data_IF_175080422102
#
_entry.id   IF_175080422102
#
_cell.length_a   1.000
_cell.length_b   1.000
_cell.length_c   1.000
_cell.angle_alpha   90.00
_cell.angle_beta   90.00
_cell.angle_gamma   90.00
#
_symmetry.space_group_name_H-M   'P 1'
#
loop_
_entity.id
_entity.type
_entity.pdbx_description
1 polymer ?
#
# COMPACT_ATOMS: atom_id res chain seq x y z
N UNK A 1 1.07 65.77 27.92
CA UNK A 1 0.55 63.73 27.30
C UNK A 1 0.93 63.54 26.12
N UNK A 2 1.94 63.27 25.49
CA UNK A 2 2.22 62.19 24.07
C UNK A 2 1.71 61.28 24.24
N UNK A 3 1.57 60.42 23.29
CA UNK A 3 0.56 58.66 22.89
C UNK A 3 1.38 57.95 22.34
N UNK A 4 1.89 57.15 22.54
CA UNK A 4 3.49 56.42 22.17
C UNK A 4 2.68 55.66 20.70
N UNK A 5 3.45 56.12 20.15
CA UNK A 5 3.47 55.52 18.35
C UNK A 5 3.97 53.94 18.55
N UNK A 6 2.52 53.31 17.68
CA UNK A 6 2.88 51.65 17.13
C UNK A 6 3.82 50.49 17.76
N UNK A 7 3.21 49.74 18.31
CA UNK A 7 4.00 48.63 17.87
C UNK A 7 3.55 47.40 17.17
N UNK A 8 2.65 47.95 16.62
CA UNK A 8 1.93 46.69 15.54
C UNK A 8 2.79 45.98 14.04
N UNK A 9 3.82 47.03 13.90
CA UNK A 9 4.71 46.54 12.38
C UNK A 9 5.14 45.47 12.77
N UNK A 10 6.24 45.31 13.71
CA UNK A 10 7.31 44.08 13.72
C UNK A 10 6.50 42.24 13.79
N UNK A 11 5.39 42.22 14.18
CA UNK A 11 5.05 41.40 14.17
C UNK A 11 4.79 39.94 13.11
N UNK A 12 3.86 41.03 11.94
CA UNK A 12 4.07 40.87 10.77
C UNK A 12 4.74 40.53 9.83
N UNK A 13 5.85 40.67 9.90
CA UNK A 13 6.93 40.40 8.43
C UNK A 13 7.88 38.62 9.54
N UNK A 14 7.93 38.76 10.83
CA UNK A 14 8.61 37.36 11.18
C UNK A 14 7.39 36.18 10.81
N UNK A 15 5.59 36.44 10.71
CA UNK A 15 5.17 35.51 10.55
C UNK A 15 5.52 35.08 9.63
N UNK A 16 5.45 35.60 8.06
CA UNK A 16 5.75 35.73 6.73
C UNK A 16 7.54 34.63 6.33
N UNK A 17 8.18 34.87 7.83
CA UNK A 17 9.40 34.94 7.25
C UNK A 17 9.63 33.09 8.09
N UNK A 18 8.77 32.85 9.03
CA UNK A 18 8.30 31.38 9.69
C UNK A 18 7.47 30.61 8.20
N UNK A 19 6.67 31.36 7.99
CA UNK A 19 6.03 30.58 6.50
C UNK A 19 7.22 30.18 5.68
N UNK A 20 7.49 31.32 5.38
CA UNK A 20 8.92 30.79 4.12
C UNK A 20 9.73 29.47 4.46
N UNK A 21 10.20 29.57 5.99
CA UNK A 21 10.93 29.01 6.60
C UNK A 21 10.28 27.22 6.39
N UNK A 22 9.11 26.93 6.89
CA UNK A 22 8.80 26.02 7.21
C UNK A 22 8.04 25.45 5.92
N UNK A 23 7.72 26.04 4.82
CA UNK A 23 7.61 25.99 3.09
C UNK A 23 8.96 25.37 2.78
N UNK A 24 10.26 26.15 3.16
CA UNK A 24 11.13 25.63 2.97
C UNK A 24 12.00 23.89 3.46
N UNK A 25 11.46 24.08 4.68
CA UNK A 25 11.66 22.64 5.63
C UNK A 25 10.98 21.49 5.24
N UNK A 26 9.20 21.69 4.31
CA UNK A 26 8.57 20.66 4.08
C UNK A 26 9.35 20.37 2.65
N UNK A 27 9.98 21.14 1.67
CA UNK A 27 10.64 20.85 0.45
C UNK A 27 11.66 20.05 1.09
N UNK A 28 12.44 20.49 1.85
CA UNK A 28 13.45 19.47 2.56
C UNK A 28 13.62 18.21 2.79
N UNK A 29 11.72 17.81 2.87
CA UNK A 29 11.28 16.87 3.89
C UNK A 29 11.75 15.07 2.87
N UNK A 30 12.32 14.14 3.04
CA UNK A 30 12.41 13.35 2.17
C UNK A 30 11.44 12.35 1.83
N UNK A 31 10.31 13.03 1.12
CA UNK A 31 9.34 11.69 0.50
C UNK A 31 9.52 10.84 0.48
N UNK A 32 9.70 9.82 1.35
CA UNK A 32 10.02 8.41 1.50
C UNK A 32 8.43 7.81 0.65
N UNK A 33 9.04 7.96 -0.28
CA UNK A 33 8.32 7.18 -1.51
C UNK A 33 8.96 5.65 -1.02
N UNK A 34 7.91 4.70 -0.32
CA UNK A 34 7.73 3.40 0.34
C UNK A 34 7.68 3.12 -1.48
N UNK A 35 8.31 2.84 -2.31
CA UNK A 35 7.83 2.39 -3.51
C UNK A 35 7.42 1.00 -3.36
N UNK A 36 6.12 0.85 -3.82
CA UNK A 36 5.44 -0.51 -3.82
C UNK A 36 5.89 -1.81 -4.18
N UNK A 37 6.05 -2.71 -3.47
CA UNK A 37 7.19 -3.75 -4.13
C UNK A 37 6.71 -4.45 -5.17
N UNK A 38 7.67 -5.12 -6.22
CA UNK A 38 7.37 -4.71 -7.23
C UNK A 38 6.49 -6.37 -7.53
N UNK A 39 5.74 -5.92 -8.53
CA UNK A 39 4.41 -6.25 -9.30
C UNK A 39 4.62 -8.41 -8.57
N UNK A 40 5.70 -8.78 -9.18
CA UNK A 40 6.01 -10.23 -9.02
C UNK A 40 5.75 -10.85 -7.45
N UNK A 41 6.29 -9.50 -6.40
CA UNK A 41 6.44 -10.04 -5.75
C UNK A 41 4.74 -9.85 -4.95
N UNK A 42 3.64 -9.07 -5.44
CA UNK A 42 2.92 -9.11 -4.84
C UNK A 42 2.11 -10.13 -5.57
N UNK A 43 2.06 -10.87 -6.59
CA UNK A 43 1.54 -11.85 -7.07
C UNK A 43 1.91 -13.01 -6.32
N UNK A 44 2.95 -13.02 -5.80
CA UNK A 44 3.49 -14.43 -5.37
C UNK A 44 2.83 -14.10 -3.76
N UNK A 45 2.39 -13.29 -3.14
CA UNK A 45 2.04 -13.18 -2.00
C UNK A 45 0.53 -13.86 -2.13
N UNK A 46 -0.68 -13.07 -3.21
CA UNK A 46 -1.51 -13.72 -3.42
C UNK A 46 -1.73 -14.78 -3.81
N UNK A 47 -0.86 -15.44 -4.39
CA UNK A 47 -1.10 -17.02 -5.31
C UNK A 47 -0.41 -18.02 -4.03
N UNK A 48 0.48 -17.61 -3.03
CA UNK A 48 0.83 -17.97 -2.09
C UNK A 48 0.09 -18.37 -0.76
N UNK A 49 -1.58 -18.58 -0.22
CA UNK A 49 -1.77 -19.02 0.38
C UNK A 49 -0.76 -20.10 1.64
N UNK A 50 -0.91 -19.62 2.92
CA UNK A 50 0.06 -21.21 3.42
C UNK A 50 -0.79 -21.99 3.72
N UNK A 51 -0.36 -23.38 2.90
CA UNK A 51 -1.17 -24.65 2.82
C UNK A 51 -1.76 -24.92 3.94
N UNK A 52 -3.02 -25.01 3.53
CA UNK A 52 -4.39 -24.94 4.83
C UNK A 52 -5.02 -26.16 5.12
N UNK A 53 -4.53 -27.11 6.39
CA UNK A 53 -4.78 -28.48 6.05
C UNK A 53 -6.16 -28.18 6.83
N UNK A 54 -7.10 -27.02 7.37
CA UNK A 54 -8.55 -27.00 7.26
C UNK A 54 -9.35 -26.99 6.03
N UNK A 55 -8.69 -27.18 5.10
CA UNK A 55 -9.76 -27.41 3.39
C UNK A 55 -9.48 -28.87 3.07
N UNK A 56 -10.47 -29.14 2.23
CA UNK A 56 -10.57 -30.47 1.31
C UNK A 56 -9.20 -30.18 0.61
N UNK A 57 -8.82 -31.45 0.08
CA UNK A 57 -8.19 -31.20 -1.06
C UNK A 57 -8.64 -32.68 -1.91
N UNK A 58 -8.63 -31.90 -3.51
CA UNK A 58 -8.51 -32.92 -4.73
C UNK A 58 -7.00 -33.93 -5.18
N UNK A 59 -7.63 -34.68 -5.21
CA UNK A 59 -6.18 -35.38 -6.07
C UNK A 59 -6.43 -34.77 -7.72
N UNK A 60 -5.37 -34.32 -7.93
CA UNK A 60 -5.10 -33.56 -9.66
C UNK A 60 -3.85 -35.00 -10.10
N UNK A 61 -4.59 -35.35 -11.39
CA UNK A 61 -3.48 -36.12 -12.07
C UNK A 61 -2.97 -35.44 -13.44
N UNK A 62 -1.45 -35.05 -13.46
CA UNK A 62 -0.42 -34.39 -14.75
C UNK A 62 0.08 -35.27 -14.86
N UNK A 63 0.09 -35.67 -16.31
CA UNK A 63 1.43 -36.96 -17.21
C UNK A 63 1.40 -37.77 -16.39
N UNK A 64 2.58 -37.80 -15.58
CA UNK A 64 2.74 -38.88 -14.42
C UNK A 64 2.90 -38.90 -12.84
N UNK A 65 2.26 -37.55 -12.72
CA UNK A 65 2.66 -37.47 -10.92
C UNK A 65 1.34 -36.88 -10.52
N UNK A 66 0.77 -37.25 -9.27
CA UNK A 66 -0.50 -36.81 -8.43
C UNK A 66 -0.33 -36.03 -8.09
N UNK A 67 -0.96 -34.51 -7.88
CA UNK A 67 -0.82 -33.29 -7.16
C UNK A 67 -2.20 -33.06 -6.28
N UNK A 68 -1.94 -32.78 -4.87
CA UNK A 68 -3.10 -32.51 -4.34
C UNK A 68 -3.49 -30.57 -4.72
N UNK A 69 -4.56 -30.79 -4.73
CA UNK A 69 -4.73 -29.37 -5.24
C UNK A 69 -6.12 -28.91 -4.14
N UNK A 70 -5.79 -27.58 -3.08
CA UNK A 70 -7.10 -27.05 -2.18
C UNK A 70 -8.10 -26.53 -2.16
N UNK A 71 -8.99 -26.81 -2.26
CA UNK A 71 -10.69 -26.69 -2.65
C UNK A 71 -10.21 -25.05 -2.24
N UNK A 72 -9.66 -23.96 -2.88
CA UNK A 72 -9.95 -22.56 -2.08
C UNK A 72 -10.43 -21.69 -3.37
N UNK A 73 -10.64 -20.23 -2.48
CA UNK A 73 -11.37 -19.88 -3.76
C UNK A 73 -11.42 -19.37 -4.89
N UNK A 74 -10.04 -19.68 -5.29
CA UNK A 74 -9.45 -19.58 -6.67
C UNK A 74 -10.02 -20.86 -7.18
N UNK A 75 -9.58 -22.23 -6.64
CA UNK A 75 -10.44 -23.57 -7.48
C UNK A 75 -11.98 -23.23 -7.62
N UNK A 76 -12.68 -22.51 -7.24
CA UNK A 76 -14.33 -22.12 -7.11
C UNK A 76 -14.36 -21.43 -8.12
N UNK A 77 -13.44 -20.34 -8.33
CA UNK A 77 -13.85 -19.69 -9.80
C UNK A 77 -13.59 -19.87 -10.87
N UNK A 78 -12.27 -20.87 -10.59
CA UNK A 78 -12.11 -21.98 -11.72
C UNK A 78 -13.11 -22.90 -12.65
N UNK A 79 -13.65 -23.42 -10.89
CA UNK A 79 -14.54 -24.53 -11.87
C UNK A 79 -16.04 -23.73 -12.43
N UNK A 80 -16.10 -22.43 -11.70
CA UNK A 80 -17.44 -21.50 -12.58
C UNK A 80 -16.97 -20.83 -13.63
N UNK A 81 -15.90 -20.85 -13.82
CA UNK A 81 -15.49 -20.93 -15.62
C UNK A 81 -15.69 -21.83 -15.90
N UNK A 82 -15.00 -23.12 -15.99
CA UNK A 82 -15.35 -24.19 -16.43
C UNK A 82 -16.14 -25.08 -16.55
N UNK A 83 -17.59 -24.24 -15.92
CA UNK A 83 -19.26 -24.92 -16.10
C UNK A 83 -19.65 -23.53 -17.17
N UNK A 84 -19.07 -22.74 -17.56
CA UNK A 84 -19.62 -21.98 -18.05
C UNK A 84 -19.30 -21.91 -19.57
N UNK A 85 -18.08 -22.93 -19.81
CA UNK A 85 -17.82 -22.90 -21.23
C UNK A 85 -18.55 -24.16 -21.67
#
# INVERSE_FOLDING_TARGET
>A
MKPLKHQGASYRRNTLWVFRLTLLLERLRPRVYLKPPPALVQALKQVHQPLRLDLPYYAAHSGQEYVLIPWDTYMEEGEEILRNL
#
